data_IF_087347632946
#
_entry.id   IF_087347632946
#
_cell.length_a   1.000
_cell.length_b   1.000
_cell.length_c   1.000
_cell.angle_alpha   90.00
_cell.angle_beta   90.00
_cell.angle_gamma   90.00
#
_symmetry.space_group_name_H-M   'P 1'
#
loop_
_entity.id
_entity.type
_entity.pdbx_description
1 polymer ?
#
# COMPACT_ATOMS: atom_id res chain seq x y z
N UNK A 1 7.33 -28.01 -15.83
CA UNK A 1 7.08 -28.07 -17.14
C UNK A 1 7.92 -27.21 -17.87
N UNK A 2 9.17 -27.45 -18.84
CA UNK A 2 9.91 -27.19 -19.42
C UNK A 2 9.97 -25.88 -19.82
N UNK A 3 10.78 -24.78 -19.96
CA UNK A 3 10.15 -23.44 -20.92
C UNK A 3 10.22 -23.69 -22.02
N UNK A 4 11.21 -24.30 -23.13
CA UNK A 4 10.71 -24.89 -24.27
C UNK A 4 9.14 -25.61 -24.12
N UNK A 5 8.24 -25.75 -23.98
CA UNK A 5 7.33 -26.65 -23.79
C UNK A 5 6.12 -25.29 -23.70
N UNK A 6 5.98 -24.01 -22.78
CA UNK A 6 5.84 -22.92 -22.80
C UNK A 6 5.90 -21.98 -24.32
N UNK A 7 6.89 -22.27 -24.64
CA UNK A 7 7.53 -21.32 -25.72
C UNK A 7 6.64 -21.52 -27.03
N UNK A 8 6.46 -23.20 -26.62
CA UNK A 8 5.87 -23.61 -27.86
C UNK A 8 4.53 -23.74 -27.87
N UNK A 9 4.04 -23.46 -27.11
CA UNK A 9 2.29 -23.64 -26.64
C UNK A 9 2.31 -21.77 -27.13
N UNK A 10 2.81 -20.94 -26.44
CA UNK A 10 2.72 -19.54 -27.36
C UNK A 10 2.57 -19.58 -28.57
N UNK A 11 3.86 -20.30 -28.88
CA UNK A 11 4.17 -20.07 -30.67
C UNK A 11 2.98 -20.43 -31.38
N UNK A 12 2.21 -21.92 -30.74
CA UNK A 12 1.06 -22.25 -31.38
C UNK A 12 -0.05 -21.48 -31.32
N UNK A 13 -0.11 -20.69 -29.94
CA UNK A 13 -1.53 -19.66 -29.73
C UNK A 13 -1.21 -18.29 -30.61
N UNK A 14 0.12 -18.08 -31.05
CA UNK A 14 0.08 -16.78 -32.12
C UNK A 14 0.28 -16.95 -33.60
N UNK A 15 -0.06 -18.30 -34.02
CA UNK A 15 -0.01 -18.59 -35.13
C UNK A 15 -1.29 -17.60 -36.14
N UNK A 16 -0.80 -16.74 -36.98
CA UNK A 16 -1.43 -16.27 -37.59
C UNK A 16 -2.78 -16.34 -38.68
N UNK A 17 -3.80 -16.87 -37.83
CA UNK A 17 -4.95 -17.01 -38.65
C UNK A 17 -5.45 -16.74 -39.60
N UNK A 18 -5.52 -16.99 -41.33
CA UNK A 18 -5.83 -16.08 -42.16
C UNK A 18 -7.36 -15.88 -42.18
N UNK A 19 -8.38 -16.55 -41.15
CA UNK A 19 -9.24 -15.83 -41.18
C UNK A 19 -10.42 -16.70 -39.78
N UNK A 20 -10.64 -15.22 -39.27
CA UNK A 20 -11.49 -15.41 -37.88
C UNK A 20 -12.87 -15.40 -37.92
N UNK A 21 -13.73 -16.62 -37.79
CA UNK A 21 -15.26 -16.68 -37.88
C UNK A 21 -15.35 -16.64 -36.36
N UNK A 22 -16.47 -16.20 -36.01
CA UNK A 22 -17.41 -16.05 -34.97
C UNK A 22 -17.77 -17.75 -34.70
N UNK A 23 -17.56 -18.49 -33.49
CA UNK A 23 -17.78 -20.10 -33.73
C UNK A 23 -19.29 -19.64 -32.96
N UNK A 24 -20.24 -20.85 -33.59
CA UNK A 24 -21.87 -20.69 -32.97
C UNK A 24 -22.03 -20.25 -31.95
N UNK A 25 -23.42 -20.00 -31.35
CA UNK A 25 -23.52 -19.71 -29.78
C UNK A 25 -23.72 -21.06 -28.80
N UNK A 26 -23.30 -21.89 -29.45
CA UNK A 26 -22.88 -23.31 -28.36
C UNK A 26 -21.85 -23.49 -28.96
N UNK A 27 -20.76 -22.79 -29.38
CA UNK A 27 -19.08 -23.04 -29.16
C UNK A 27 -18.42 -23.82 -27.97
N UNK A 28 -18.77 -23.02 -26.95
CA UNK A 28 -18.24 -23.86 -25.50
C UNK A 28 -18.69 -24.40 -25.51
N UNK A 29 -20.09 -25.28 -25.05
CA UNK A 29 -20.84 -26.23 -24.89
C UNK A 29 -20.68 -27.65 -25.70
N UNK A 30 -20.14 -27.18 -26.86
CA UNK A 30 -19.97 -28.30 -27.98
C UNK A 30 -18.35 -28.50 -27.52
N UNK A 31 -17.74 -27.74 -26.92
CA UNK A 31 -16.11 -27.79 -27.24
C UNK A 31 -15.90 -28.64 -25.57
N UNK A 32 -16.81 -28.36 -24.48
CA UNK A 32 -16.92 -29.14 -23.44
C UNK A 32 -17.17 -30.64 -23.29
N UNK A 33 -17.95 -30.67 -24.46
CA UNK A 33 -18.16 -31.99 -24.56
C UNK A 33 -17.20 -33.04 -25.27
N UNK A 34 -15.79 -32.61 -25.68
CA UNK A 34 -15.21 -32.69 -26.79
C UNK A 34 -14.12 -33.89 -25.82
N UNK A 35 -13.65 -35.03 -25.64
CA UNK A 35 -12.54 -35.41 -25.14
C UNK A 35 -10.94 -35.20 -25.17
N UNK A 36 -11.15 -34.58 -26.50
CA UNK A 36 -9.56 -34.19 -26.77
C UNK A 36 -9.69 -32.64 -26.15
N UNK A 37 -10.30 -31.96 -25.78
CA UNK A 37 -10.18 -30.45 -25.74
C UNK A 37 -10.46 -30.45 -24.20
N UNK A 38 -9.60 -29.54 -23.08
CA UNK A 38 -9.75 -29.28 -21.92
C UNK A 38 -10.26 -27.99 -21.88
N UNK A 39 -11.90 -28.52 -22.04
CA UNK A 39 -13.01 -27.24 -21.76
C UNK A 39 -13.83 -27.89 -20.62
N UNK A 40 -13.16 -27.20 -19.29
CA UNK A 40 -14.93 -27.50 -18.31
C UNK A 40 -15.72 -26.29 -17.88
N UNK A 41 -16.95 -27.01 -17.86
CA UNK A 41 -17.90 -25.99 -16.99
C UNK A 41 -17.78 -25.43 -15.86
N UNK A 42 -17.82 -24.37 -15.84
CA UNK A 42 -17.93 -23.52 -14.38
C UNK A 42 -19.12 -23.19 -14.09
N UNK A 43 -19.66 -23.72 -12.56
CA UNK A 43 -20.71 -23.69 -11.56
C UNK A 43 -21.14 -22.25 -12.31
N UNK A 44 -21.69 -21.51 -12.86
CA UNK A 44 -22.54 -20.62 -12.71
C UNK A 44 -24.14 -20.64 -12.75
N UNK A 45 -24.82 -19.76 -11.62
CA UNK A 45 -26.27 -20.13 -11.51
C UNK A 45 -26.92 -18.82 -11.66
N UNK A 46 -28.50 -18.71 -11.30
CA UNK A 46 -28.91 -17.69 -11.35
C UNK A 46 -29.81 -17.88 -9.93
N UNK A 47 -29.59 -17.15 -9.08
CA UNK A 47 -30.41 -16.99 -8.26
C UNK A 47 -31.01 -16.05 -7.62
N UNK A 48 -31.60 -16.57 -6.76
CA UNK A 48 -33.29 -15.46 -6.13
C UNK A 48 -32.19 -14.32 -5.40
N UNK A 49 -32.22 -12.50 -5.24
CA UNK A 49 -31.42 -12.02 -4.62
C UNK A 49 -31.69 -11.93 -3.39
N UNK A 50 -32.93 -12.22 -3.25
CA UNK A 50 -33.07 -12.80 -1.07
C UNK A 50 -32.14 -13.26 -0.58
N UNK A 51 -31.54 -14.77 -1.32
CA UNK A 51 -31.37 -15.33 -0.67
C UNK A 51 -28.93 -15.11 -0.43
N UNK A 52 -29.04 -13.58 -1.09
CA UNK A 52 -27.53 -13.37 -0.83
C UNK A 52 -27.46 -12.71 0.62
N UNK A 53 -26.15 -12.96 1.18
CA UNK A 53 -25.84 -12.20 2.75
C UNK A 53 -24.78 -11.78 2.65
N UNK A 54 -24.48 -10.44 3.43
CA UNK A 54 -23.21 -10.07 3.62
C UNK A 54 -23.44 -10.33 5.11
N UNK A 55 -21.70 -10.81 5.10
CA UNK A 55 -21.21 -11.28 7.00
C UNK A 55 -20.70 -10.05 7.55
N UNK A 56 -21.30 -9.62 8.15
CA UNK A 56 -20.83 -7.86 9.03
C UNK A 56 -19.21 -8.40 9.37
N UNK A 57 -18.33 -7.39 8.93
CA UNK A 57 -17.08 -7.44 9.32
C UNK A 57 -16.42 -7.91 8.13
N UNK A 58 -16.86 -9.10 7.17
CA UNK A 58 -16.10 -9.95 6.12
C UNK A 58 -15.34 -9.08 5.12
N UNK A 59 -16.27 -8.49 4.52
CA UNK A 59 -15.79 -7.05 3.44
C UNK A 59 -14.38 -6.41 3.70
N UNK A 60 -13.79 -6.44 3.26
CA UNK A 60 -12.49 -5.67 3.76
C UNK A 60 -12.23 -3.89 3.37
N UNK A 61 -12.75 -3.83 2.45
CA UNK A 61 -13.34 -2.68 1.67
C UNK A 61 -14.68 -1.72 2.31
N UNK A 62 -14.18 -0.66 2.33
CA UNK A 62 -15.73 0.40 2.53
C UNK A 62 -16.30 0.10 1.53
N UNK A 63 -17.74 0.33 1.64
CA UNK A 63 -18.84 0.35 0.41
C UNK A 63 -18.71 2.03 0.41
N UNK A 64 -18.30 2.20 -1.43
CA UNK A 64 -18.64 3.43 -1.82
C UNK A 64 -19.65 3.47 -2.89
N UNK A 65 -20.54 4.94 -2.13
CA UNK A 65 -21.48 4.85 -2.82
C UNK A 65 -21.47 5.84 -4.11
N UNK A 66 -20.98 6.00 -4.62
CA UNK A 66 -20.67 6.27 -6.10
C UNK A 66 -20.63 5.17 -6.93
N UNK A 67 -19.62 4.11 -6.62
CA UNK A 67 -19.64 2.82 -7.32
C UNK A 67 -20.99 2.13 -7.22
N UNK A 68 -21.93 2.00 -6.24
CA UNK A 68 -22.96 1.67 -5.83
C UNK A 68 -23.77 1.81 -6.82
N UNK A 69 -23.77 3.19 -6.77
CA UNK A 69 -25.00 3.85 -7.95
C UNK A 69 -24.76 3.47 -9.58
N UNK A 70 -23.59 3.44 -9.49
CA UNK A 70 -22.64 2.86 -11.19
C UNK A 70 -23.41 1.64 -11.47
N UNK A 71 -23.54 0.62 -10.54
CA UNK A 71 -24.14 -0.75 -10.36
C UNK A 71 -25.43 -0.96 -10.51
N UNK A 72 -26.25 0.15 -9.53
CA UNK A 72 -28.16 0.40 -9.14
C UNK A 72 -28.28 0.88 -11.04
N UNK A 73 -27.85 1.86 -11.87
CA UNK A 73 -27.81 2.20 -12.97
C UNK A 73 -27.97 1.19 -13.63
N UNK A 74 -26.70 -0.04 -13.84
CA UNK A 74 -26.32 -0.85 -14.79
C UNK A 74 -27.72 -1.92 -14.31
N UNK A 75 -27.96 -2.35 -13.14
CA UNK A 75 -29.16 -3.08 -13.01
C UNK A 75 -30.79 -2.83 -13.55
N UNK A 76 -30.50 -1.11 -12.85
CA UNK A 76 -31.76 -0.87 -13.69
C UNK A 76 -32.13 -0.77 -15.21
N UNK A 77 -30.48 -0.74 -15.85
CA UNK A 77 -30.47 -0.37 -17.29
C UNK A 77 -30.87 -1.90 -18.28
N UNK A 78 -30.96 -2.76 -17.00
CA UNK A 78 -30.64 -4.47 -17.56
C UNK A 78 -29.69 -4.70 -18.39
N UNK A 79 -28.21 -4.11 -18.19
CA UNK A 79 -27.16 -3.90 -18.97
C UNK A 79 -26.09 -4.99 -18.36
N UNK A 80 -25.26 -6.20 -19.12
CA UNK A 80 -24.47 -6.87 -18.15
C UNK A 80 -23.65 -6.10 -16.51
N UNK A 81 -23.81 -7.19 -15.84
CA UNK A 81 -23.20 -6.64 -14.61
C UNK A 81 -22.38 -8.23 -14.16
N UNK A 82 -21.04 -8.22 -13.91
CA UNK A 82 -20.51 -9.66 -13.85
C UNK A 82 -21.06 -9.88 -13.04
N UNK A 83 -20.91 -11.44 -12.82
CA UNK A 83 -21.74 -12.11 -11.33
C UNK A 83 -20.87 -12.41 -10.00
N UNK A 84 -22.15 -12.55 -8.76
CA UNK A 84 -21.13 -12.13 -7.83
C UNK A 84 -20.89 -13.90 -7.36
N UNK A 85 -19.46 -13.35 -6.48
CA UNK A 85 -18.88 -15.15 -6.16
C UNK A 85 -19.65 -15.40 -4.71
N UNK A 86 -19.44 -16.57 -4.40
CA UNK A 86 -20.43 -16.54 -2.98
C UNK A 86 -20.56 -18.05 -2.91
N UNK A 87 -20.77 -18.17 -1.44
CA UNK A 87 -20.50 -20.16 -0.99
C UNK A 87 -21.83 -20.07 -0.17
N UNK A 88 -22.55 -21.32 -0.24
CA UNK A 88 -23.42 -21.46 0.22
C UNK A 88 -23.21 -21.81 2.36
N UNK A 89 -23.80 -20.89 2.79
CA UNK A 89 -23.98 -21.11 4.47
C UNK A 89 -25.39 -21.35 4.83
N UNK A 90 -25.01 -21.83 6.50
CA UNK A 90 -26.63 -22.01 7.41
C UNK A 90 -26.25 -21.11 8.21
N UNK A 91 -26.91 -19.75 8.08
CA UNK A 91 -27.64 -18.53 9.16
C UNK A 91 -28.82 -18.53 10.56
N UNK A 92 -28.69 -19.26 11.03
CA UNK A 92 -30.12 -19.40 12.04
C UNK A 92 -30.89 -20.11 11.27
N UNK A 93 -30.43 -21.71 10.99
CA UNK A 93 -31.27 -22.66 10.31
C UNK A 93 -31.88 -22.59 8.82
N UNK A 94 -31.23 -20.96 7.95
CA UNK A 94 -31.83 -20.63 6.86
C UNK A 94 -30.29 -20.83 6.24
N UNK A 95 -30.98 -21.85 5.12
CA UNK A 95 -29.54 -21.16 3.84
C UNK A 95 -29.44 -19.70 3.14
N UNK A 96 -28.20 -19.64 3.33
CA UNK A 96 -28.09 -17.80 2.25
C UNK A 96 -27.05 -18.32 1.10
N UNK A 97 -26.38 -17.32 0.48
CA UNK A 97 -25.21 -17.22 -0.05
C UNK A 97 -24.78 -16.25 0.18
N UNK A 98 -23.63 -16.64 1.14
CA UNK A 98 -22.74 -15.90 1.88
C UNK A 98 -21.59 -15.32 0.63
N UNK A 99 -22.13 -13.53 0.63
CA UNK A 99 -20.81 -12.58 -0.28
C UNK A 99 -19.54 -13.20 -0.17
N UNK A 100 -18.72 -13.61 -0.65
CA UNK A 100 -17.10 -13.70 -1.33
C UNK A 100 -16.39 -12.73 -1.82
N UNK A 101 -17.03 -12.23 -2.99
CA UNK A 101 -16.67 -11.09 -3.87
C UNK A 101 -18.11 -10.98 -4.80
N UNK A 102 -18.08 -9.33 -4.85
CA UNK A 102 -19.10 -8.42 -5.39
C UNK A 102 -19.81 -7.81 -4.21
N UNK A 103 -19.84 -7.39 -3.07
CA UNK A 103 -20.09 -6.61 -1.91
C UNK A 103 -20.93 -5.49 -2.63
N UNK A 104 -20.16 -5.21 -3.10
CA UNK A 104 -20.94 -3.35 -4.17
C UNK A 104 -21.95 -3.62 -4.97
N UNK A 105 -22.04 -4.48 -5.68
CA UNK A 105 -22.92 -5.17 -6.58
C UNK A 105 -24.15 -5.66 -5.66
N UNK A 106 -23.89 -6.28 -4.64
CA UNK A 106 -24.80 -6.85 -3.92
C UNK A 106 -26.07 -5.99 -3.08
N UNK A 107 -25.23 -4.79 -2.86
CA UNK A 107 -25.73 -3.57 -2.26
C UNK A 107 -26.35 -2.89 -3.15
N UNK A 108 -25.61 -2.77 -4.42
CA UNK A 108 -26.48 -2.73 -5.70
C UNK A 108 -27.67 -3.25 -6.01
N UNK A 109 -28.21 -4.25 -5.78
CA UNK A 109 -28.96 -4.91 -5.92
C UNK A 109 -30.47 -4.71 -5.12
N UNK A 110 -29.96 -4.89 -3.66
CA UNK A 110 -30.78 -4.33 -2.95
C UNK A 110 -31.73 -2.75 -2.97
N UNK A 111 -30.34 -2.03 -3.37
CA UNK A 111 -30.83 -0.70 -3.75
C UNK A 111 -31.91 -1.12 -4.85
N UNK A 112 -31.45 -1.19 -5.98
CA UNK A 112 -32.25 -1.52 -7.33
C UNK A 112 -33.50 -1.98 -6.54
N UNK A 113 -33.84 -2.72 -5.70
CA UNK A 113 -35.06 -3.37 -5.67
C UNK A 113 -35.74 -2.47 -4.85
N UNK A 114 -34.97 -1.65 -3.83
CA UNK A 114 -36.18 -0.45 -3.12
C UNK A 114 -36.47 -0.03 -4.09
N UNK A 115 -35.84 0.64 -5.35
CA UNK A 115 -35.81 1.20 -5.98
C UNK A 115 -37.35 0.72 -6.61
N UNK A 116 -37.99 -0.11 -6.84
CA UNK A 116 -38.58 -0.78 -7.57
C UNK A 116 -38.81 -1.91 -8.89
N UNK A 117 -37.51 -2.34 -9.00
CA UNK A 117 -37.01 -2.57 -9.73
C UNK A 117 -36.94 -3.92 -9.70
N UNK A 118 -37.74 -5.29 -10.85
CA UNK A 118 -38.02 -6.26 -10.36
C UNK A 118 -36.67 -7.44 -11.33
N UNK A 119 -36.37 -7.56 -10.01
CA UNK A 119 -34.73 -8.13 -9.79
C UNK A 119 -35.22 -9.82 -9.65
N UNK A 120 -35.91 -10.59 -10.23
CA UNK A 120 -36.14 -11.74 -10.45
C UNK A 120 -34.99 -13.09 -9.75
N UNK A 121 -33.71 -13.14 -10.73
CA UNK A 121 -32.79 -13.34 -10.39
C UNK A 121 -31.56 -12.52 -10.85
N UNK A 122 -30.25 -13.16 -10.28
CA UNK A 122 -28.82 -12.71 -10.59
C UNK A 122 -28.00 -13.82 -10.54
N UNK A 123 -26.92 -12.97 -11.42
CA UNK A 123 -25.88 -14.41 -11.61
C UNK A 123 -24.93 -14.49 -10.70
N UNK A 124 -24.90 -15.50 -10.41
CA UNK A 124 -23.90 -15.75 -9.15
C UNK A 124 -22.98 -16.94 -9.44
N UNK A 125 -21.27 -17.13 -8.90
CA UNK A 125 -20.98 -18.27 -9.22
C UNK A 125 -20.39 -18.79 -7.82
N UNK A 126 -20.73 -20.33 -7.51
CA UNK A 126 -20.04 -20.89 -6.16
C UNK A 126 -18.43 -21.41 -6.13
N UNK A 127 -17.99 -20.45 -5.00
CA UNK A 127 -16.53 -20.48 -5.13
C UNK A 127 -16.64 -21.51 -3.82
N UNK A 128 -15.46 -22.12 -3.77
CA UNK A 128 -14.73 -23.08 -2.89
C UNK A 128 -13.46 -22.80 -2.34
N UNK A 129 -13.16 -23.25 -0.92
CA UNK A 129 -12.27 -23.28 -0.08
C UNK A 129 -12.39 -22.43 1.49
N UNK A 130 -11.54 -22.73 2.50
CA UNK A 130 -11.56 -22.33 3.77
C UNK A 130 -11.56 -20.76 3.37
N UNK A 131 -12.03 -20.49 4.67
CA UNK A 131 -12.11 -18.65 4.87
C UNK A 131 -11.07 -17.88 5.06
N UNK A 132 -9.67 -18.35 4.80
CA UNK A 132 -8.18 -17.95 4.37
C UNK A 132 -8.44 -18.31 2.61
N UNK A 133 -8.90 -19.13 2.10
CA UNK A 133 -9.14 -18.75 0.30
C UNK A 133 -9.74 -17.84 0.14
N UNK A 134 -10.80 -17.62 0.94
CA UNK A 134 -11.79 -16.44 0.05
C UNK A 134 -11.25 -14.79 0.46
N UNK A 135 -10.80 -15.16 1.86
CA UNK A 135 -10.63 -13.66 2.00
C UNK A 135 -8.90 -13.40 1.02
N UNK A 136 -8.52 -14.84 0.52
CA UNK A 136 -7.14 -13.93 -0.10
C UNK A 136 -8.02 -13.73 -1.65
N UNK A 137 -9.19 -14.60 -2.05
CA UNK A 137 -9.82 -14.56 -3.35
C UNK A 137 -10.35 -12.92 -3.45
N UNK A 138 -10.57 -12.18 -2.05
CA UNK A 138 -11.55 -11.08 -2.28
C UNK A 138 -10.50 -10.03 -2.55
N UNK A 139 -9.03 -10.39 -1.90
CA UNK A 139 -7.72 -9.05 -2.13
C UNK A 139 -7.59 -9.02 -3.77
N UNK A 140 -7.38 -10.38 -3.80
CA UNK A 140 -7.14 -11.04 -5.53
C UNK A 140 -7.86 -10.44 -6.77
N UNK A 141 -9.08 -9.98 -6.54
CA UNK A 141 -9.91 -9.75 -7.20
C UNK A 141 -10.31 -8.25 -7.21
N UNK A 142 -9.64 -7.27 -6.47
CA UNK A 142 -9.52 -5.96 -6.21
C UNK A 142 -9.09 -5.42 -7.68
N UNK A 143 -8.92 -6.11 -8.69
CA UNK A 143 -7.74 -5.30 -9.83
C UNK A 143 -9.10 -4.22 -10.40
N UNK A 144 -10.52 -4.23 -10.16
CA UNK A 144 -11.38 -3.19 -10.61
C UNK A 144 -10.51 -1.27 -9.80
N UNK A 145 -10.89 -1.71 -8.37
CA UNK A 145 -10.23 -0.27 -8.05
C UNK A 145 -9.42 -1.24 -6.61
N UNK A 146 -7.99 -1.48 -6.51
CA UNK A 146 -7.16 -1.63 -6.18
C UNK A 146 -7.29 -1.33 -4.36
N UNK A 147 -7.41 -2.13 -3.69
CA UNK A 147 -7.34 -2.10 -1.86
C UNK A 147 -6.38 -1.12 -1.39
N UNK A 148 -6.72 -0.09 -0.74
CA UNK A 148 -6.02 0.99 -0.11
C UNK A 148 -5.28 0.53 0.81
N UNK A 149 -3.76 1.03 1.38
CA UNK A 149 -2.92 0.36 1.72
C UNK A 149 -3.27 0.20 3.39
N UNK A 150 -4.58 0.88 4.09
CA UNK A 150 -4.88 0.35 5.56
C UNK A 150 -5.75 -1.18 5.16
N UNK A 151 -6.56 -0.70 4.13
CA UNK A 151 -7.72 -2.19 3.61
C UNK A 151 -6.45 -3.25 3.34
N UNK A 152 -5.18 -3.34 3.16
CA UNK A 152 -4.44 -3.87 2.74
C UNK A 152 -3.98 -4.37 4.20
N UNK A 153 -3.65 -3.64 4.96
CA UNK A 153 -3.32 -3.96 6.45
C UNK A 153 -3.94 -4.38 7.25
N UNK A 154 -5.39 -4.10 7.28
CA UNK A 154 -6.29 -4.92 7.97
C UNK A 154 -6.55 -6.24 7.38
N UNK A 155 -7.01 -6.56 5.93
CA UNK A 155 -6.92 -7.74 5.41
C UNK A 155 -5.82 -9.13 5.84
N UNK A 156 -4.49 -8.48 6.02
CA UNK A 156 -3.02 -9.41 5.95
C UNK A 156 -3.29 -9.52 7.95
N UNK A 157 -3.92 -8.40 8.81
CA UNK A 157 -3.88 -8.98 9.67
C UNK A 157 -5.22 -9.68 10.28
N UNK A 158 -6.03 -9.45 9.75
CA UNK A 158 -7.23 -10.68 9.46
C UNK A 158 -6.39 -12.06 9.60
N UNK A 159 -6.08 -12.50 8.17
CA UNK A 159 -5.43 -13.24 7.68
C UNK A 159 -4.55 -14.30 8.90
N UNK A 160 -3.76 -13.28 9.49
CA UNK A 160 -2.80 -13.83 10.51
C UNK A 160 -3.39 -14.56 11.94
N UNK A 161 -4.94 -12.96 12.28
CA UNK A 161 -5.53 -13.78 13.09
C UNK A 161 -6.39 -15.33 12.66
N UNK A 162 -6.42 -16.22 11.63
CA UNK A 162 -6.79 -17.33 11.26
C UNK A 162 -5.75 -18.07 11.25
N UNK A 163 -4.68 -17.88 11.72
CA UNK A 163 -3.12 -18.85 12.56
C UNK A 163 -2.35 -18.56 11.36
N UNK A 164 -2.59 -17.68 10.14
CA UNK A 164 -1.05 -17.77 9.33
C UNK A 164 -0.49 -17.14 10.11
N UNK A 165 0.93 -17.36 9.04
CA UNK A 165 2.27 -16.37 9.82
C UNK A 165 2.72 -15.35 8.56
N UNK A 166 3.38 -14.42 8.62
CA UNK A 166 3.76 -13.57 7.58
C UNK A 166 4.44 -13.87 6.26
N UNK A 167 5.28 -15.27 6.58
CA UNK A 167 5.53 -15.75 5.52
C UNK A 167 4.30 -16.31 4.73
N UNK A 168 3.45 -17.20 5.33
CA UNK A 168 2.51 -17.88 4.83
C UNK A 168 1.01 -17.09 4.16
N UNK A 169 1.32 -15.54 4.64
CA UNK A 169 0.29 -15.01 4.54
C UNK A 169 0.93 -14.29 2.72
N UNK A 170 2.47 -14.17 3.01
CA UNK A 170 3.04 -13.58 1.31
C UNK A 170 2.94 -14.17 0.77
N UNK A 171 2.98 -16.27 1.05
CA UNK A 171 2.69 -17.48 -0.45
C UNK A 171 1.58 -16.90 -0.62
N UNK A 172 0.18 -16.80 0.15
CA UNK A 172 -0.94 -17.14 -0.30
C UNK A 172 -1.46 -15.93 -1.14
N UNK A 173 -0.71 -14.97 -1.15
CA UNK A 173 -1.07 -13.31 -1.71
C UNK A 173 -0.24 -13.29 -2.81
N UNK A 174 0.69 -14.33 -3.25
CA UNK A 174 1.85 -13.90 -4.24
C UNK A 174 2.56 -12.62 -3.65
N UNK A 175 3.09 -12.56 -3.01
CA UNK A 175 3.83 -11.36 -2.34
C UNK A 175 4.89 -11.59 -1.62
N UNK A 176 5.82 -10.98 -0.76
CA UNK A 176 6.90 -10.84 -0.11
C UNK A 176 6.60 -10.73 1.67
N UNK A 177 7.64 -11.52 2.24
CA UNK A 177 6.80 -11.25 3.58
C UNK A 177 7.51 -9.99 4.36
N UNK A 178 8.62 -9.21 3.49
CA UNK A 178 8.96 -7.91 4.13
C UNK A 178 7.67 -6.92 3.95
N UNK A 179 7.00 -7.27 2.30
CA UNK A 179 5.61 -6.62 2.07
C UNK A 179 4.89 -6.31 3.22
N UNK A 180 3.96 -8.00 3.42
CA UNK A 180 3.23 -8.01 4.26
C UNK A 180 3.88 -6.78 6.03
N UNK A 181 4.91 -7.05 6.25
CA UNK A 181 5.63 -6.47 7.60
C UNK A 181 5.31 -5.00 7.34
N UNK A 182 5.68 -4.44 6.06
CA UNK A 182 5.28 -2.81 5.69
C UNK A 182 4.01 -2.66 5.71
N UNK A 183 2.85 -3.20 5.74
CA UNK A 183 1.41 -3.21 5.69
C UNK A 183 1.17 -3.13 6.92
N UNK A 184 1.27 -4.11 7.93
CA UNK A 184 0.93 -4.34 9.08
C UNK A 184 1.79 -2.98 10.03
N UNK A 185 2.76 -2.74 9.87
CA UNK A 185 3.09 -1.48 10.53
C UNK A 185 1.99 -0.34 10.79
N UNK A 186 1.73 -0.22 9.35
CA UNK A 186 0.54 1.09 9.18
C UNK A 186 -0.37 1.02 10.00
N UNK A 187 -0.68 -0.30 11.03
CA UNK A 187 -2.02 -0.47 11.72
C UNK A 187 -1.48 -0.04 13.11
N UNK A 188 -0.06 0.27 13.70
CA UNK A 188 0.67 0.49 14.74
C UNK A 188 0.07 2.25 14.73
N UNK A 189 0.14 3.09 12.96
CA UNK A 189 0.15 4.66 13.03
C UNK A 189 -1.18 5.01 13.95
N UNK A 190 -0.84 6.19 14.47
CA UNK A 190 -2.04 6.97 15.18
C UNK A 190 -3.24 6.85 13.80
N UNK A 191 -4.77 7.41 14.32
CA UNK A 191 -5.84 7.41 13.64
C UNK A 191 -6.17 8.30 12.48
N UNK A 192 -5.27 9.42 12.96
CA UNK A 192 -5.10 10.79 12.30
C UNK A 192 -3.95 9.99 10.65
N UNK A 193 -3.17 9.91 11.37
CA UNK A 193 -2.17 9.35 10.04
C UNK A 193 -2.50 7.98 8.86
N UNK A 194 -3.60 7.41 9.38
CA UNK A 194 -4.44 6.62 8.90
C UNK A 194 -5.12 7.07 7.62
N UNK A 195 -6.27 8.29 8.10
CA UNK A 195 -6.61 9.01 7.42
C UNK A 195 -6.20 9.25 6.43
N UNK A 196 -5.06 10.30 6.84
CA UNK A 196 -4.08 10.95 5.31
C UNK A 196 -4.03 10.07 4.31
N UNK A 197 -3.52 8.54 5.19
CA UNK A 197 -3.25 7.56 4.23
C UNK A 197 -4.30 7.22 3.37
N UNK A 198 -4.98 7.14 3.85
CA UNK A 198 -6.13 6.59 3.04
C UNK A 198 -6.99 7.93 2.09
N UNK A 199 -7.07 8.82 2.68
CA UNK A 199 -7.35 10.19 1.41
C UNK A 199 -6.48 10.41 0.74
N UNK A 200 -4.99 9.42 0.29
CA UNK A 200 -4.29 9.80 -0.67
C UNK A 200 -3.35 10.89 -0.16
N UNK A 201 -3.66 11.70 0.80
CA UNK A 201 -2.92 12.91 1.31
C UNK A 201 -1.18 12.56 1.72
N UNK A 202 -1.15 11.20 2.23
CA UNK A 202 0.57 11.25 2.59
C UNK A 202 0.45 9.31 1.73
N UNK A 203 2.06 9.32 1.75
CA UNK A 203 2.05 8.18 1.17
C UNK A 203 2.62 7.08 1.86
N UNK A 204 1.86 5.44 2.11
CA UNK A 204 2.12 4.55 2.67
C UNK A 204 3.42 4.06 2.65
N UNK A 205 4.09 4.42 2.03
CA UNK A 205 5.58 4.21 1.37
C UNK A 205 6.56 5.24 2.98
N UNK A 206 5.93 5.90 2.81
CA UNK A 206 6.64 7.55 3.35
C UNK A 206 6.23 6.94 5.25
N UNK A 207 5.12 6.45 5.30
CA UNK A 207 4.37 6.26 6.63
C UNK A 207 5.20 5.03 7.60
N UNK A 208 5.26 3.78 6.87
CA UNK A 208 6.06 2.79 7.30
C UNK A 208 7.45 3.15 7.87
N UNK A 209 8.01 3.51 6.19
CA UNK A 209 9.83 4.18 6.72
C UNK A 209 9.62 5.35 8.17
N UNK A 210 8.73 5.78 8.13
CA UNK A 210 9.19 7.03 9.38
C UNK A 210 8.58 6.63 10.59
N UNK A 211 7.81 5.64 10.54
CA UNK A 211 7.31 4.47 11.21
C UNK A 211 8.45 3.72 11.91
N UNK A 212 9.12 2.91 11.42
CA UNK A 212 10.32 2.01 11.44
C UNK A 212 11.21 3.04 12.20
N UNK A 213 11.30 4.37 11.54
CA UNK A 213 12.60 5.02 12.19
C UNK A 213 12.62 5.82 13.17
N UNK A 214 11.29 6.32 13.22
CA UNK A 214 11.07 7.47 14.38
C UNK A 214 9.87 7.16 15.28
N UNK A 215 8.95 5.99 14.85
CA UNK A 215 7.74 5.72 15.98
C UNK A 215 6.59 6.04 15.29
N UNK A 216 5.35 6.03 15.87
CA UNK A 216 4.14 6.53 15.00
C UNK A 216 3.92 8.10 15.27
N UNK A 217 4.42 8.42 16.51
CA UNK A 217 3.89 10.33 16.49
C UNK A 217 4.67 10.80 15.94
N UNK A 218 5.91 11.24 15.95
CA UNK A 218 6.44 11.24 15.21
C UNK A 218 6.51 11.05 13.60
N UNK A 219 6.41 9.98 13.10
CA UNK A 219 5.74 9.61 11.99
C UNK A 219 4.32 10.33 11.42
N UNK A 220 3.87 10.70 12.34
CA UNK A 220 2.42 11.46 12.34
C UNK A 220 2.64 13.04 12.32
N UNK A 221 3.78 13.54 12.67
CA UNK A 221 4.02 15.02 12.75
C UNK A 221 4.72 15.22 11.50
N UNK A 222 5.52 14.64 10.90
CA UNK A 222 6.00 14.26 9.53
C UNK A 222 5.40 14.50 8.84
N UNK A 223 4.23 13.99 8.79
CA UNK A 223 3.17 13.54 7.60
C UNK A 223 2.32 15.07 7.80
N UNK A 224 1.89 15.32 8.69
CA UNK A 224 0.70 16.62 8.94
C UNK A 224 2.47 17.81 7.94
N UNK A 225 3.22 18.03 8.57
CA UNK A 225 4.35 19.05 7.68
C UNK A 225 4.76 18.81 6.50
N UNK A 226 4.99 17.39 6.17
CA UNK A 226 4.96 17.13 4.54
C UNK A 226 3.32 17.77 4.16
N UNK A 227 2.26 17.09 4.58
CA UNK A 227 1.04 17.51 3.35
C UNK A 227 0.70 19.25 3.88
N UNK A 228 1.34 19.75 4.43
CA UNK A 228 1.00 21.68 5.04
C UNK A 228 1.37 22.06 3.91
N UNK A 229 3.33 21.69 3.71
CA UNK A 229 4.22 21.88 2.66
C UNK A 229 3.56 21.90 1.65
N UNK A 230 3.41 20.80 0.91
CA UNK A 230 2.21 20.51 -0.67
C UNK A 230 1.22 21.53 -0.71
N UNK A 231 0.43 21.67 0.23
CA UNK A 231 -0.89 22.80 0.43
C UNK A 231 -0.34 23.96 0.21
N UNK A 232 0.71 24.53 0.99
CA UNK A 232 0.91 25.92 0.82
C UNK A 232 1.82 26.09 -0.95
N UNK A 233 2.57 25.08 -1.39
CA UNK A 233 3.27 25.34 -2.55
C UNK A 233 2.20 25.02 -3.62
N UNK A 234 0.82 24.53 -3.48
CA UNK A 234 -0.03 24.21 -4.65
C UNK A 234 -0.92 25.24 -4.62
N UNK A 235 -1.38 25.83 -3.53
CA UNK A 235 -1.40 27.38 -3.23
C UNK A 235 -0.87 28.50 -3.87
N UNK A 236 0.77 28.09 -3.48
CA UNK A 236 1.64 29.72 -4.04
C UNK A 236 1.38 29.34 -5.89
N UNK A 237 1.80 28.02 -6.19
CA UNK A 237 1.49 27.31 -7.94
C UNK A 237 0.09 28.65 -8.15
N UNK A 238 -0.80 28.55 -7.58
CA UNK A 238 -2.05 28.91 -8.08
C UNK A 238 -2.16 30.46 -8.14
N UNK A 239 -1.24 31.42 -7.04
CA UNK A 239 -0.95 32.66 -7.22
C UNK A 239 -0.09 33.28 -8.09
N UNK A 240 0.59 32.27 -8.78
CA UNK A 240 1.66 32.85 -9.67
C UNK A 240 2.97 32.68 -8.79
N UNK A 241 3.28 32.91 -7.49
CA UNK A 241 4.38 33.21 -6.81
C UNK A 241 5.53 31.96 -7.06
N UNK A 242 6.29 32.32 -7.09
CA UNK A 242 7.43 31.30 -6.59
C UNK A 242 7.67 31.15 -5.25
N UNK A 243 7.00 29.65 -5.44
CA UNK A 243 7.42 28.99 -3.88
C UNK A 243 8.33 29.03 -3.39
N UNK A 244 8.15 29.29 -1.75
CA UNK A 244 8.83 29.78 -1.34
C UNK A 244 10.04 28.18 -0.47
N UNK A 245 11.45 28.27 -0.82
CA UNK A 245 12.45 27.03 -0.61
C UNK A 245 11.71 26.21 0.45
N UNK A 246 11.25 24.93 0.06
CA UNK A 246 10.46 24.72 1.46
C UNK A 246 11.84 23.68 2.46
N UNK A 247 11.39 24.06 3.43
CA UNK A 247 11.76 23.74 4.34
C UNK A 247 10.91 22.24 5.38
N UNK A 248 9.85 21.99 3.81
CA UNK A 248 9.71 20.42 4.83
C UNK A 248 10.35 19.46 4.56
N UNK A 249 10.18 18.30 4.93
CA UNK A 249 10.79 16.75 5.25
C UNK A 249 11.88 16.56 4.66
N UNK A 250 12.27 17.39 3.83
CA UNK A 250 13.55 17.31 3.17
C UNK A 250 14.96 18.03 4.16
N UNK A 251 14.36 19.18 4.61
CA UNK A 251 15.40 19.77 5.79
C UNK A 251 15.39 18.38 7.16
N UNK A 252 14.47 17.70 7.51
CA UNK A 252 14.58 16.61 8.23
C UNK A 252 15.25 15.23 7.67
N UNK A 253 15.58 15.36 6.60
CA UNK A 253 16.29 14.00 6.07
C UNK A 253 17.89 14.62 6.21
N UNK A 254 18.70 13.38 6.87
CA UNK A 254 20.17 13.57 7.04
C UNK A 254 20.80 13.27 5.31
N UNK A 255 21.70 14.05 5.50
CA UNK A 255 22.60 14.09 3.79
C UNK A 255 23.68 13.41 4.22
N UNK A 256 24.52 12.84 3.05
CA UNK A 256 25.58 11.76 2.95
C UNK A 256 26.48 12.33 1.99
N UNK A 257 27.91 12.53 2.48
CA UNK A 257 28.77 12.75 1.26
C UNK A 257 28.20 11.51 0.03
N UNK A 258 28.43 12.30 -1.07
CA UNK A 258 28.55 11.45 -2.01
C UNK A 258 29.67 10.13 -1.85
N UNK A 259 28.86 9.06 -3.12
CA UNK A 259 30.00 7.81 -2.52
C UNK A 259 31.24 8.01 -3.57
N UNK A 260 31.15 8.67 -4.91
CA UNK A 260 32.32 9.31 -5.56
C UNK A 260 33.55 10.09 -4.44
N UNK A 261 32.60 11.06 -3.91
CA UNK A 261 33.64 11.51 -2.93
C UNK A 261 34.36 11.44 -1.76
N UNK A 262 33.37 10.03 -1.60
CA UNK A 262 33.67 9.27 0.12
C UNK A 262 35.50 8.72 -0.77
N UNK A 263 34.98 7.68 -2.50
CA UNK A 263 36.32 7.67 -3.04
C UNK A 263 37.47 8.29 -3.04
N UNK A 264 37.07 9.02 -3.21
CA UNK A 264 38.02 10.86 -3.21
C UNK A 264 38.98 10.86 -2.11
N UNK A 265 37.87 10.94 -0.94
CA UNK A 265 38.66 11.07 0.13
C UNK A 265 39.55 10.08 0.76
N UNK A 266 39.26 8.62 0.29
CA UNK A 266 39.55 7.64 0.71
C UNK A 266 41.28 7.85 0.06
N UNK A 267 41.22 8.01 -1.67
CA UNK A 267 42.24 8.17 -2.24
C UNK A 267 43.66 9.04 -1.85
N UNK A 268 42.71 10.48 -1.75
CA UNK A 268 43.66 11.09 -0.51
C UNK A 268 44.72 11.09 0.08
N UNK A 269 43.23 10.13 1.10
CA UNK A 269 44.06 9.49 2.40
C UNK A 269 45.16 8.85 2.47
N UNK A 270 44.90 7.61 1.56
CA UNK A 270 46.02 6.82 1.62
C UNK A 270 47.26 7.39 0.56
N UNK A 271 46.99 8.01 -0.16
CA UNK A 271 48.26 9.02 -0.85
C UNK A 271 48.79 9.82 0.74
N UNK A 272 48.83 10.10 1.76
CA UNK A 272 48.90 11.01 2.44
C UNK A 272 49.73 9.39 4.08
N UNK A 273 48.49 8.42 3.97
CA UNK A 273 49.23 7.77 4.52
C UNK A 273 50.20 7.20 4.00
N UNK A 274 50.54 6.62 2.89
CA UNK A 274 51.64 6.05 2.21
C UNK A 274 52.81 7.25 2.13
N UNK A 275 52.95 8.45 3.26
CA UNK A 275 54.33 9.12 3.45
C UNK A 275 54.14 9.26 4.57
N UNK A 276 53.72 8.51 5.57
CA UNK A 276 54.33 8.18 6.72
C UNK A 276 54.64 6.64 7.36
N UNK A 277 55.82 6.78 7.65
CA UNK A 277 56.52 5.09 7.66
C UNK A 277 56.32 5.20 9.93
N UNK A 278 56.20 3.89 10.36
CA UNK A 278 56.79 3.43 11.26
C UNK A 278 57.64 4.26 12.42
N UNK A 279 58.75 3.98 11.79
CA UNK A 279 60.04 4.26 12.04
C UNK A 279 59.95 6.09 12.12
N UNK A 280 59.15 7.11 11.19
CA UNK A 280 59.61 7.97 11.35
C UNK A 280 58.28 8.34 12.30
N UNK A 281 56.93 8.04 13.15
CA UNK A 281 56.42 8.18 14.37
C UNK A 281 57.33 7.82 15.80
N UNK A 282 58.08 7.27 15.43
CA UNK A 282 59.12 6.65 16.38
C UNK A 282 60.00 7.90 17.07
N UNK A 283 60.50 8.86 15.91
CA UNK A 283 61.72 9.86 15.91
C UNK A 283 61.66 10.89 16.19
N UNK A 284 60.55 11.11 15.56
CA UNK A 284 60.00 12.63 15.37
C UNK A 284 58.76 13.65 15.98
N UNK A 285 58.43 14.34 16.69
CA UNK A 285 57.05 14.92 17.23
C UNK A 285 56.72 15.38 16.40
N UNK A 286 56.63 15.86 14.98
CA UNK A 286 56.36 16.43 14.12
C UNK A 286 56.65 15.87 12.64
N UNK A 287 55.53 15.36 12.15
CA UNK A 287 55.73 14.46 10.37
C UNK A 287 55.20 15.32 9.74
N UNK A 288 55.88 16.14 8.78
CA UNK A 288 55.55 16.48 7.48
C UNK A 288 54.96 15.76 6.48
N UNK A 289 53.66 16.20 6.21
CA UNK A 289 53.04 15.45 4.93
C UNK A 289 52.92 16.47 3.68
N UNK A 290 53.10 15.64 2.41
CA UNK A 290 53.49 17.20 1.58
C UNK A 290 52.43 16.72 0.56
N UNK A 291 51.78 17.55 0.12
CA UNK A 291 50.13 17.74 -1.02
C UNK A 291 50.79 18.36 -1.82
N UNK A 292 50.36 17.73 -3.08
CA UNK A 292 50.15 18.68 -4.40
C UNK A 292 48.82 19.38 -4.39
N UNK A 293 48.86 21.11 -4.95
CA UNK A 293 48.10 21.81 -5.05
C UNK A 293 46.34 21.33 -5.32
N UNK A 294 46.96 20.36 -6.29
CA UNK A 294 45.20 19.88 -6.69
C UNK A 294 44.69 19.18 -5.62
N UNK A 295 45.25 18.05 -5.17
CA UNK A 295 45.07 17.23 -3.71
C UNK A 295 44.35 18.02 -2.53
N UNK A 296 45.53 19.37 -2.49
CA UNK A 296 44.78 20.07 -1.63
C UNK A 296 43.92 21.17 -1.60
N UNK A 297 43.21 21.51 -2.96
CA UNK A 297 42.26 21.88 -3.57
C UNK A 297 40.91 21.44 -3.00
N UNK A 298 41.46 19.77 -3.93
CA UNK A 298 39.92 18.49 -3.20
C UNK A 298 39.81 18.32 -1.73
N UNK A 299 40.85 18.38 -1.13
CA UNK A 299 40.57 18.06 0.21
C UNK A 299 39.83 19.51 0.84
N UNK A 300 40.23 20.54 0.35
CA UNK A 300 39.59 21.43 0.88
C UNK A 300 37.89 21.76 0.47
N UNK A 301 37.72 21.56 -0.50
CA UNK A 301 36.48 21.94 -1.26
C UNK A 301 35.40 20.24 -0.46
N UNK A 302 36.12 19.24 -0.23
CA UNK A 302 35.23 18.20 0.72
C UNK A 302 35.25 18.62 2.06
N UNK A 303 36.21 18.86 2.61
CA UNK A 303 36.20 19.50 4.15
C UNK A 303 35.03 20.55 4.15
N UNK A 304 34.74 21.29 3.42
CA UNK A 304 33.80 22.83 3.60
C UNK A 304 32.50 21.50 2.98
N UNK A 305 32.45 20.93 2.31
CA UNK A 305 30.93 20.22 2.07
C UNK A 305 30.83 19.54 3.27
N UNK A 306 31.70 18.40 3.74
CA UNK A 306 31.13 18.15 4.93
C UNK A 306 30.77 19.13 6.40
N UNK A 307 31.43 20.29 6.69
CA UNK A 307 30.80 20.91 7.48
C UNK A 307 30.00 21.70 6.72
N UNK A 308 29.32 21.51 5.73
CA UNK A 308 27.88 22.00 5.15
C UNK A 308 26.90 21.07 6.07
N UNK A 309 27.00 19.66 5.47
CA UNK A 309 26.47 18.49 5.69
C UNK A 309 25.87 18.39 7.28
N UNK A 310 27.46 18.25 8.25
CA UNK A 310 27.38 18.57 9.50
C UNK A 310 26.54 19.74 9.91
N UNK A 311 26.66 20.86 9.50
CA UNK A 311 25.42 21.94 9.96
C UNK A 311 24.04 21.35 9.75
N UNK A 312 23.82 21.16 8.05
CA UNK A 312 22.47 20.43 8.11
C UNK A 312 22.11 19.09 8.67
N UNK A 313 22.89 18.15 8.92
CA UNK A 313 22.23 17.16 10.01
C UNK A 313 21.89 17.49 11.15
N UNK A 314 22.77 18.38 12.20
CA UNK A 314 22.57 19.08 13.34
C UNK A 314 20.89 19.69 13.26
N UNK A 315 20.67 19.97 12.50
CA UNK A 315 19.76 21.17 12.62
C UNK A 315 19.04 20.13 11.92
N UNK A 316 18.55 19.17 11.21
CA UNK A 316 17.84 18.03 11.20
C UNK A 316 17.43 17.07 12.55
N UNK A 317 18.57 16.90 13.57
CA UNK A 317 18.51 16.23 14.38
C UNK A 317 18.35 17.35 15.56
N UNK A 318 17.55 18.98 15.83
CA UNK A 318 17.20 19.59 16.41
C UNK A 318 15.72 19.63 16.26
N UNK A 319 15.34 19.84 15.03
CA UNK A 319 14.11 19.72 13.98
C UNK A 319 13.49 18.76 14.70
N UNK A 320 13.68 17.29 14.24
CA UNK A 320 13.17 16.16 14.94
C UNK A 320 13.00 15.85 16.30
N UNK A 321 14.45 16.59 17.00
CA UNK A 321 13.76 16.90 18.65
C UNK A 321 12.32 17.59 19.19
N UNK A 322 12.19 18.90 18.49
CA UNK A 322 11.26 19.61 18.45
C UNK A 322 9.94 19.18 18.13
N UNK A 323 9.64 18.28 17.05
CA UNK A 323 8.71 17.56 16.65
C UNK A 323 8.62 16.46 17.45
N UNK A 324 9.56 15.47 18.04
CA UNK A 324 8.78 14.65 19.07
C UNK A 324 8.13 15.38 20.41
N UNK A 325 9.10 16.47 20.94
CA UNK A 325 8.19 17.26 22.45
C UNK A 325 6.84 17.56 21.84
N UNK A 326 6.87 18.06 20.71
CA UNK A 326 5.59 18.78 20.43
C UNK A 326 4.29 17.19 20.18
N UNK A 327 4.60 15.88 19.43
CA UNK A 327 3.87 15.44 19.47
C UNK A 327 3.38 14.64 20.71
N UNK A 328 4.59 14.70 21.87
CA UNK A 328 4.09 13.83 23.18
C UNK A 328 3.10 15.48 23.77
N UNK A 329 3.47 16.76 23.27
CA UNK A 329 2.49 17.54 23.95
C UNK A 329 0.85 16.87 23.22
N UNK A 330 0.60 17.00 22.03
CA UNK A 330 -0.35 16.80 21.53
C UNK A 330 -1.23 15.33 21.72
N UNK A 331 -0.49 14.54 21.85
CA UNK A 331 -0.85 13.29 22.91
C UNK A 331 -1.40 13.80 24.43
N UNK A 332 -1.13 14.19 25.25
CA UNK A 332 -1.31 14.74 26.39
C UNK A 332 -2.46 15.57 26.34
N UNK A 333 -2.65 16.67 25.60
CA UNK A 333 -3.54 17.50 25.22
C UNK A 333 -5.21 16.48 24.47
N UNK A 334 -4.54 15.47 24.14
CA UNK A 334 -5.86 14.35 23.36
C UNK A 334 -6.03 13.80 24.41
N UNK A 335 -5.45 13.33 25.11
CA UNK A 335 -6.03 12.18 26.34
C UNK A 335 -6.69 13.14 27.69
N UNK A 336 -6.33 14.68 27.83
CA UNK A 336 -7.19 15.44 28.32
C UNK A 336 -8.42 15.60 27.71
N UNK A 337 -8.76 15.38 26.76
CA UNK A 337 -10.24 16.17 25.81
C UNK A 337 -10.92 14.58 26.21
N UNK A 338 -10.40 13.60 25.70
CA UNK A 338 -10.88 12.61 25.43
C UNK A 338 -11.73 11.91 27.49
N UNK A 339 -10.50 12.19 28.13
CA UNK A 339 -11.37 12.10 29.61
C UNK A 339 -12.51 13.21 29.95
N UNK A 340 -12.41 14.25 29.39
CA UNK A 340 -13.26 15.55 29.53
C UNK A 340 -14.85 15.34 28.58
N UNK A 341 -14.36 14.39 28.15
CA UNK A 341 -15.60 14.20 26.87
C UNK A 341 -16.67 12.72 27.85
N UNK A 342 -15.65 12.00 28.44
CA UNK A 342 -16.23 10.67 29.07
C UNK A 342 -17.04 10.92 29.97
N UNK A 343 -16.04 12.04 30.99
CA UNK A 343 -17.28 12.98 32.18
C UNK A 343 -18.55 13.77 31.77
N UNK A 344 -18.54 14.38 30.97
CA UNK A 344 -19.54 15.12 29.92
C UNK A 344 -20.65 14.09 30.17
N UNK A 345 -20.25 12.70 29.31
CA UNK A 345 -21.26 12.04 29.07
C UNK A 345 -22.01 10.87 30.23
N UNK A 346 -21.26 11.03 31.30
CA UNK A 346 -21.55 10.18 32.55
C UNK A 346 -22.44 11.20 33.36
N UNK A 347 -21.84 12.10 33.13
CA UNK A 347 -22.76 13.63 33.78
C UNK A 347 -24.93 13.95 32.91
N UNK A 348 -24.70 13.40 31.78
CA UNK A 348 -25.65 13.16 31.16
C UNK A 348 -26.20 12.05 31.24
N UNK A 349 -26.26 11.16 31.56
CA UNK A 349 -26.86 9.75 31.69
C UNK A 349 -27.65 9.33 33.18
#
# INVERSE_FOLDING_TARGET
MTTTNIQKAIATATATATGVALASKDGLRKLSGNKDIDVKRVNGFNADPRMLWIEEGFNVRDIDAEHVEGFVRSYTDGKYVPPIEVVVVEVDGVQRLKVVEGHHRTVAIYKAIENGVDLKAVSVIEVTGNEVDQLARMIKSAEGRPLTAIELANAYNRMMGMGLNQTQVAEELATTPAQVNNYLLLLKAPQELKAMIQAGDYSATNAWNNIRKHGADIALAMAKEEVRAKSEKKAAKQKGEKPAKSTGTSALKKIKLAPKKVNSMGDIVSSLASQVTLEALEEEQEVKLTMNAEMAKKLLSLAAELDEIETHNAKADQMMKELAVKAKQDEKEGVVLEEKSEEQLEIAA
#
